data_IF_307997190731
#
_entry.id   IF_307997190731
#
_cell.length_a   1.000
_cell.length_b   1.000
_cell.length_c   1.000
_cell.angle_alpha   90.00
_cell.angle_beta   90.00
_cell.angle_gamma   90.00
#
_symmetry.space_group_name_H-M   'P 1'
#
loop_
_entity.id
_entity.type
_entity.pdbx_description
1 polymer ?
#
# COMPACT_ATOMS: atom_id res chain seq x y z
N UNK A 1 -9.85 -13.30 17.44
CA UNK A 1 -9.62 -12.67 16.28
C UNK A 1 -8.20 -12.31 15.70
N UNK A 2 -7.07 -12.26 16.69
CA UNK A 2 -5.79 -12.42 16.78
C UNK A 2 -4.79 -13.47 15.74
N UNK A 3 -5.56 -15.06 16.36
CA UNK A 3 -5.03 -16.10 16.11
C UNK A 3 -4.92 -16.38 14.51
N UNK A 4 -6.65 -15.69 14.36
CA UNK A 4 -7.15 -15.56 12.57
C UNK A 4 -5.74 -14.73 11.61
N UNK A 5 -5.83 -13.82 12.34
CA UNK A 5 -5.26 -12.32 11.64
C UNK A 5 -3.51 -13.50 11.68
N UNK A 6 -2.93 -14.07 12.60
CA UNK A 6 -1.54 -14.89 12.31
C UNK A 6 -1.51 -15.62 11.67
N UNK A 7 -2.64 -16.63 11.64
CA UNK A 7 -2.55 -17.73 10.92
C UNK A 7 -2.71 -17.32 9.37
N UNK A 8 -3.55 -16.31 8.88
CA UNK A 8 -3.46 -15.45 7.39
C UNK A 8 -2.13 -15.27 7.06
N UNK A 9 -1.27 -14.66 7.81
CA UNK A 9 -0.31 -13.80 7.36
C UNK A 9 0.42 -15.17 7.45
N UNK A 10 1.09 -16.44 7.97
CA UNK A 10 1.55 -16.94 8.07
C UNK A 10 0.80 -17.81 6.81
N UNK A 11 -0.35 -17.94 6.07
CA UNK A 11 -0.63 -18.83 4.90
C UNK A 11 -0.10 -17.25 3.76
N UNK A 12 -0.20 -16.59 4.01
CA UNK A 12 0.42 -15.49 2.78
C UNK A 12 1.53 -15.44 2.92
N UNK A 13 2.67 -15.80 4.22
CA UNK A 13 4.01 -15.43 3.51
C UNK A 13 4.40 -16.93 3.08
N UNK A 14 4.13 -17.90 3.40
CA UNK A 14 4.22 -19.52 2.35
C UNK A 14 3.45 -19.16 1.05
N UNK A 15 2.87 -18.17 0.45
CA UNK A 15 2.26 -17.66 -0.38
C UNK A 15 2.99 -17.17 -1.51
N UNK A 16 3.69 -16.12 -1.15
CA UNK A 16 5.15 -15.73 -1.44
C UNK A 16 5.86 -16.26 -1.45
N UNK A 17 6.41 -16.89 -0.97
CA UNK A 17 7.58 -17.92 -0.88
C UNK A 17 7.36 -19.10 -2.10
N UNK A 18 6.19 -19.76 -2.12
CA UNK A 18 5.82 -20.65 -3.37
C UNK A 18 6.07 -19.96 -4.81
N UNK A 19 5.40 -18.96 -4.82
CA UNK A 19 4.90 -17.94 -5.79
C UNK A 19 6.27 -17.23 -6.54
N UNK A 20 7.40 -17.10 -5.71
CA UNK A 20 8.33 -16.14 -5.85
C UNK A 20 8.60 -15.11 -5.78
N UNK A 21 7.39 -14.25 -5.54
CA UNK A 21 6.84 -13.26 -5.60
C UNK A 21 7.71 -11.93 -4.92
N UNK A 22 8.74 -12.42 -3.90
CA UNK A 22 9.72 -11.49 -3.72
C UNK A 22 10.58 -11.11 -4.53
N UNK A 23 10.77 -11.24 -6.16
CA UNK A 23 10.75 -10.90 -7.16
C UNK A 23 10.40 -9.76 -7.97
N UNK A 24 9.38 -9.52 -7.65
CA UNK A 24 8.44 -8.60 -7.98
C UNK A 24 7.91 -7.20 -7.24
N UNK A 25 8.26 -7.90 -6.36
CA UNK A 25 7.38 -7.07 -5.35
C UNK A 25 8.58 -6.93 -3.70
N UNK A 26 9.64 -7.01 -3.86
CA UNK A 26 10.66 -7.27 -2.63
C UNK A 26 9.81 -6.42 -1.51
N UNK A 27 9.64 -5.48 -1.27
CA UNK A 27 9.80 -4.69 -0.08
C UNK A 27 7.99 -4.90 0.47
N UNK A 28 6.93 -5.41 -0.23
CA UNK A 28 5.59 -5.93 0.15
C UNK A 28 6.36 -6.88 1.03
N UNK A 29 7.02 -8.13 -0.22
CA UNK A 29 7.14 -9.46 0.56
C UNK A 29 8.08 -8.82 2.13
N UNK A 30 8.93 -8.01 2.47
CA UNK A 30 9.51 -7.82 3.03
C UNK A 30 8.70 -7.56 4.50
N UNK A 31 8.13 -6.43 4.19
CA UNK A 31 6.68 -6.29 5.14
C UNK A 31 5.90 -6.65 5.48
N UNK A 32 5.26 -8.05 4.74
CA UNK A 32 4.55 -9.14 5.44
C UNK A 32 5.36 -10.22 6.42
N UNK A 33 6.79 -10.60 5.71
CA UNK A 33 7.45 -11.36 6.86
C UNK A 33 7.45 -10.56 8.20
N UNK A 34 8.07 -9.32 8.08
CA UNK A 34 8.23 -8.40 9.25
C UNK A 34 6.95 -8.42 9.74
N UNK A 35 6.06 -8.17 9.61
CA UNK A 35 4.75 -8.39 10.23
C UNK A 35 4.29 -9.18 11.00
N UNK A 36 4.83 -10.50 9.92
CA UNK A 36 4.72 -11.95 10.95
C UNK A 36 5.18 -12.48 11.91
N UNK A 37 6.67 -12.00 11.85
CA UNK A 37 7.61 -11.69 13.07
C UNK A 37 7.69 -11.07 14.26
N UNK A 38 7.08 -9.79 13.88
CA UNK A 38 6.67 -9.33 15.22
C UNK A 38 5.38 -9.51 16.03
N UNK A 39 4.52 -9.79 14.88
CA UNK A 39 3.34 -10.47 15.61
C UNK A 39 3.29 -11.76 16.55
N UNK A 40 4.55 -12.83 16.00
CA UNK A 40 4.91 -14.14 16.61
C UNK A 40 5.76 -13.43 18.02
N UNK A 41 6.62 -12.27 17.74
CA UNK A 41 7.17 -11.65 18.87
C UNK A 41 6.36 -11.59 19.72
N UNK A 42 5.69 -10.63 19.55
CA UNK A 42 4.52 -9.83 20.32
C UNK A 42 3.81 -10.49 20.90
N UNK A 43 3.65 -11.79 21.08
CA UNK A 43 2.60 -12.58 21.26
C UNK A 43 3.59 -13.69 22.19
N UNK A 44 4.88 -14.19 21.90
CA UNK A 44 6.00 -14.66 23.02
C UNK A 44 6.11 -13.81 24.43
N UNK A 45 5.96 -12.18 23.96
CA UNK A 45 6.38 -11.33 25.16
C UNK A 45 5.24 -11.21 25.94
N UNK A 46 4.15 -11.19 25.45
CA UNK A 46 2.42 -11.11 26.21
C UNK A 46 2.49 -12.42 27.63
N UNK A 47 3.58 -13.83 27.04
CA UNK A 47 3.33 -14.26 28.22
C UNK A 47 4.65 -14.23 29.15
N UNK A 48 5.68 -13.91 28.74
CA UNK A 48 7.48 -14.27 29.31
C UNK A 48 7.89 -12.47 29.62
N UNK A 49 6.99 -11.41 29.47
CA UNK A 49 8.09 -10.58 29.60
C UNK A 49 7.15 -9.17 30.63
N UNK A 50 7.61 -8.39 30.71
CA UNK A 50 6.80 -7.22 31.44
C UNK A 50 6.20 -6.11 30.74
N UNK A 51 5.13 -5.77 31.05
CA UNK A 51 4.19 -5.20 30.63
C UNK A 51 4.92 -3.65 29.96
N UNK A 52 6.54 -2.87 30.74
CA UNK A 52 7.33 -2.06 29.47
C UNK A 52 7.96 -2.91 28.53
N UNK A 53 8.44 -3.52 28.19
CA UNK A 53 9.09 -4.33 27.54
C UNK A 53 8.12 -4.61 26.39
N UNK A 54 6.94 -5.35 26.57
CA UNK A 54 5.93 -5.41 25.53
C UNK A 54 5.67 -4.42 24.86
N UNK A 55 5.31 -3.09 25.54
CA UNK A 55 5.08 -1.58 24.94
C UNK A 55 5.87 -0.98 24.57
N UNK A 56 7.63 -1.60 24.61
CA UNK A 56 8.19 -0.86 23.54
C UNK A 56 8.55 -1.55 22.70
N UNK A 57 8.53 -2.99 22.46
CA UNK A 57 8.37 -3.82 21.34
C UNK A 57 7.72 -3.74 20.11
N UNK A 58 6.34 -3.61 20.40
CA UNK A 58 4.99 -3.13 19.77
C UNK A 58 5.42 -1.89 19.33
N UNK A 59 5.76 -0.95 19.99
CA UNK A 59 5.87 0.47 19.31
C UNK A 59 7.08 0.75 18.52
N UNK A 60 8.09 0.07 18.97
CA UNK A 60 9.48 0.19 18.26
C UNK A 60 8.98 -1.20 16.64
N UNK A 61 8.58 -1.68 17.22
CA UNK A 61 7.66 -3.06 15.74
C UNK A 61 6.94 -2.09 14.35
N UNK A 62 5.54 -1.14 15.70
CA UNK A 62 5.14 -0.70 14.43
C UNK A 62 5.89 0.57 13.88
N UNK A 63 6.79 1.23 14.45
CA UNK A 63 7.33 2.11 13.74
C UNK A 63 8.61 1.21 12.25
N UNK A 64 8.87 0.66 12.24
CA UNK A 64 9.91 -0.25 11.47
C UNK A 64 8.49 -0.46 10.59
N UNK A 65 7.38 -1.29 10.87
CA UNK A 65 6.68 -1.41 10.21
C UNK A 65 5.87 -0.30 8.89
N UNK A 66 5.59 0.72 9.65
CA UNK A 66 5.13 2.32 9.29
C UNK A 66 6.14 2.46 8.37
N UNK A 67 7.63 2.28 8.14
CA UNK A 67 8.27 2.37 7.52
C UNK A 67 8.53 1.67 6.27
N UNK A 68 8.19 0.31 6.27
CA UNK A 68 8.13 -0.76 5.45
C UNK A 68 6.86 -0.44 4.13
N UNK A 69 5.61 -0.14 5.45
CA UNK A 69 4.61 0.21 4.05
C UNK A 69 5.05 1.29 3.05
N UNK A 70 5.70 2.10 3.32
CA UNK A 70 6.34 3.68 3.15
C UNK A 70 7.45 3.24 1.83
N UNK A 71 8.22 2.19 2.30
CA UNK A 71 8.72 1.75 1.02
C UNK A 71 8.41 0.93 0.35
N UNK A 72 7.37 0.09 0.40
CA UNK A 72 6.14 -0.43 -0.07
C UNK A 72 5.39 0.74 -1.30
N UNK A 73 4.97 1.62 -0.90
CA UNK A 73 4.42 2.37 -1.38
C UNK A 73 5.16 3.02 -2.55
N UNK A 74 6.98 3.50 -2.27
CA UNK A 74 7.35 4.00 -3.21
C UNK A 74 7.81 2.77 -4.10
N UNK A 75 8.02 1.48 -4.07
CA UNK A 75 8.16 0.65 -5.03
C UNK A 75 6.95 0.19 -5.79
N UNK A 76 5.84 0.46 -5.80
CA UNK A 76 4.23 0.33 -6.09
C UNK A 76 4.10 1.68 -7.11
N UNK A 77 4.93 2.84 -6.76
CA UNK A 77 4.97 3.82 -7.20
C UNK A 77 5.72 3.83 -8.71
N UNK A 78 6.97 3.05 -8.34
CA UNK A 78 8.29 3.43 -9.77
C UNK A 78 7.55 1.72 -10.07
N UNK A 79 6.90 1.28 -10.02
CA UNK A 79 5.98 0.29 -11.11
C UNK A 79 5.26 1.29 -12.15
N UNK A 80 4.62 2.53 -11.55
CA UNK A 80 3.69 2.89 -12.73
C UNK A 80 4.32 4.49 -13.30
N UNK A 81 4.64 4.69 -12.06
CA UNK A 81 5.83 6.05 -12.66
C UNK A 81 6.37 6.01 -14.47
N UNK A 82 7.29 4.78 -14.70
CA UNK A 82 7.78 4.75 -15.82
C UNK A 82 7.13 5.09 -17.53
N UNK A 83 5.49 4.70 -17.10
CA UNK A 83 4.47 5.53 -17.77
C UNK A 83 4.19 6.69 -17.86
N UNK A 84 4.75 7.82 -17.19
CA UNK A 84 4.73 9.28 -16.96
C UNK A 84 5.42 9.78 -18.18
N UNK A 85 4.37 10.96 -18.67
CA UNK A 85 6.08 12.16 -19.17
C UNK A 85 6.05 12.88 -18.44
N UNK A 86 7.19 13.80 -18.32
CA UNK A 86 8.01 14.69 -17.58
C UNK A 86 6.83 15.98 -17.34
N UNK A 87 5.87 16.21 -17.96
CA UNK A 87 4.50 17.22 -17.02
C UNK A 87 3.54 16.52 -16.60
N UNK A 88 3.47 15.30 -16.47
CA UNK A 88 2.53 14.34 -15.80
C UNK A 88 3.47 13.87 -14.53
N UNK A 89 4.56 13.76 -14.25
CA UNK A 89 5.46 13.57 -13.42
C UNK A 89 5.21 14.67 -12.72
N UNK A 90 5.91 16.09 -12.95
CA UNK A 90 5.40 16.95 -12.28
C UNK A 90 3.93 17.35 -11.45
N UNK A 91 3.15 17.48 -12.43
CA UNK A 91 1.53 17.27 -11.58
C UNK A 91 1.31 16.66 -10.50
N UNK A 92 1.68 15.03 -10.66
CA UNK A 92 1.84 13.77 -10.15
C UNK A 92 2.35 14.55 -8.29
N UNK A 93 3.46 14.77 -8.76
CA UNK A 93 4.21 15.56 -7.55
C UNK A 93 3.84 16.65 -6.84
N UNK A 94 3.27 17.89 -8.09
CA UNK A 94 2.51 18.89 -7.07
C UNK A 94 1.20 18.51 -5.97
N UNK A 95 0.26 17.52 -7.11
CA UNK A 95 -0.47 17.22 -6.15
C UNK A 95 -0.30 16.42 -4.79
N UNK A 96 0.82 15.47 -5.30
CA UNK A 96 0.95 15.02 -4.01
C UNK A 96 1.52 16.13 -2.57
N UNK A 97 2.54 17.11 -2.95
CA UNK A 97 2.38 17.55 -2.09
C UNK A 97 1.58 19.01 -1.31
N UNK A 98 0.91 18.70 -1.96
CA UNK A 98 -0.57 19.35 -1.99
C UNK A 98 -1.33 19.23 -0.57
N UNK A 99 -1.21 17.41 -1.36
CA UNK A 99 -2.39 16.60 -0.16
C UNK A 99 -1.65 16.28 1.01
N UNK A 100 -0.21 16.50 0.92
CA UNK A 100 0.42 15.88 2.41
C UNK A 100 0.35 17.48 2.70
N UNK A 101 0.68 18.47 2.02
CA UNK A 101 0.32 19.81 3.11
C UNK A 101 -1.17 19.78 3.78
N UNK A 102 -2.28 19.34 2.92
CA UNK A 102 -3.39 19.71 3.61
C UNK A 102 -3.81 18.81 4.54
N UNK A 103 -3.14 17.23 4.84
CA UNK A 103 -3.06 16.44 5.86
C UNK A 103 -2.32 16.84 6.92
N UNK A 104 -1.35 17.85 7.05
CA UNK A 104 -0.41 18.05 8.10
C UNK A 104 -0.84 19.27 8.61
N UNK A 105 -1.53 19.82 7.99
CA UNK A 105 -2.73 21.18 8.09
C UNK A 105 -3.59 20.71 8.96
N UNK A 106 -4.51 19.91 8.20
CA UNK A 106 -5.74 19.11 9.51
C UNK A 106 -5.17 18.20 10.25
N UNK A 107 -4.08 17.89 10.50
CA UNK A 107 -3.58 16.76 11.93
C UNK A 107 -3.15 18.00 13.07
N UNK A 108 -2.84 19.46 12.56
CA UNK A 108 -2.46 20.10 13.40
C UNK A 108 -3.05 20.81 13.68
N UNK A 109 -4.66 21.16 12.81
CA UNK A 109 -5.75 21.65 13.29
C UNK A 109 -6.68 20.92 14.19
N UNK A 110 -6.29 19.57 14.07
CA UNK A 110 -7.12 18.60 14.41
C UNK A 110 -7.29 18.49 16.21
N UNK A 111 -8.25 19.20 16.67
CA UNK A 111 -8.00 19.00 18.78
C UNK A 111 -7.97 17.35 18.98
N UNK A 112 -6.87 16.57 18.40
CA UNK A 112 -6.24 15.72 19.04
C UNK A 112 -5.41 16.12 20.54
N UNK A 113 -5.59 15.54 21.85
CA UNK A 113 -5.35 15.49 23.12
C UNK A 113 -3.49 15.13 23.06
N UNK A 114 -2.96 14.35 22.30
CA UNK A 114 -1.52 14.25 22.57
C UNK A 114 -0.92 14.07 21.19
N UNK A 115 0.14 14.61 21.23
CA UNK A 115 1.26 15.08 19.66
C UNK A 115 1.34 13.31 18.87
N UNK A 116 1.38 12.79 19.75
CA UNK A 116 2.02 11.16 19.54
C UNK A 116 0.55 10.83 18.49
N UNK A 117 -0.27 10.52 19.07
CA UNK A 117 -1.80 10.28 18.40
C UNK A 117 -1.59 11.05 16.58
N UNK A 118 -1.16 12.57 16.83
CA UNK A 118 -1.54 13.30 15.82
C UNK A 118 -0.44 12.86 14.43
N UNK A 119 0.45 12.54 15.02
CA UNK A 119 1.63 11.96 14.27
C UNK A 119 1.08 10.91 13.70
N UNK A 120 0.46 9.56 14.10
CA UNK A 120 0.38 8.71 13.81
C UNK A 120 -0.79 8.89 12.71
N UNK A 121 -1.90 9.37 13.39
CA UNK A 121 -3.00 9.56 12.37
C UNK A 121 -2.49 10.39 11.03
N UNK A 122 -1.60 11.28 11.32
CA UNK A 122 -0.97 11.94 9.79
C UNK A 122 -0.84 10.68 9.34
N UNK A 123 0.23 10.24 9.82
CA UNK A 123 1.23 8.93 8.70
C UNK A 123 0.14 8.11 7.93
N UNK A 124 -0.93 7.52 8.82
CA UNK A 124 -1.70 6.72 7.93
C UNK A 124 -2.44 7.33 6.76
N UNK A 125 -3.33 8.67 7.32
CA UNK A 125 -4.15 9.33 6.35
C UNK A 125 -2.88 9.48 5.08
N UNK A 126 -1.66 9.80 5.27
CA UNK A 126 -1.25 10.24 4.30
C UNK A 126 -0.63 9.09 3.31
N UNK A 127 -0.47 7.85 3.92
CA UNK A 127 -0.18 6.93 3.11
C UNK A 127 -1.00 6.50 2.16
N UNK A 128 -2.53 6.25 3.34
CA UNK A 128 -3.84 6.06 2.51
C UNK A 128 -4.05 6.92 1.57
N UNK A 129 -3.87 8.39 1.32
CA UNK A 129 -4.32 9.04 0.39
C UNK A 129 -3.52 9.08 -0.88
N UNK A 130 -2.06 8.89 -0.47
CA UNK A 130 -0.71 8.50 -1.40
C UNK A 130 -1.42 7.15 -2.07
N UNK A 131 -2.06 5.96 -1.31
CA UNK A 131 -2.12 5.03 -2.31
C UNK A 131 -3.66 5.29 -2.89
N UNK A 132 -4.45 5.79 -2.83
CA UNK A 132 -5.48 6.05 -3.21
C UNK A 132 -5.34 7.06 -4.24
N UNK A 133 -4.99 8.21 -4.43
CA UNK A 133 -4.01 8.64 -5.50
C UNK A 133 -3.34 8.02 -6.61
N UNK A 134 -2.55 7.32 -6.01
CA UNK A 134 -2.03 6.71 -7.43
C UNK A 134 -2.43 5.57 -8.04
N UNK A 135 -3.60 5.07 -7.48
CA UNK A 135 -4.70 4.09 -8.24
C UNK A 135 -5.93 5.27 -8.85
N UNK A 136 -5.93 5.96 -8.07
CA UNK A 136 -7.01 6.97 -9.03
C UNK A 136 -6.49 7.30 -10.78
N UNK A 137 -5.35 8.27 -9.72
CA UNK A 137 -4.36 9.06 -11.18
C UNK A 137 -3.91 8.13 -12.24
N UNK A 138 -3.50 6.65 -11.71
CA UNK A 138 -2.86 6.09 -13.02
C UNK A 138 -4.15 5.63 -13.83
N UNK A 139 -5.55 5.35 -13.44
CA UNK A 139 -6.65 5.10 -14.15
C UNK A 139 -6.60 6.18 -14.51
N UNK A 140 -7.24 7.21 -14.44
CA UNK A 140 -6.88 8.46 -15.01
C UNK A 140 -6.44 8.69 -16.45
N UNK A 141 -5.61 8.74 -15.96
CA UNK A 141 -4.19 8.33 -17.60
C UNK A 141 -4.31 7.02 -18.53
N UNK A 142 -4.94 6.36 -17.96
CA UNK A 142 -5.19 4.81 -18.71
C UNK A 142 -4.18 3.86 -18.77
N UNK A 143 -3.16 4.26 -17.69
CA UNK A 143 -1.89 3.40 -17.36
C UNK A 143 -2.48 2.26 -17.19
N UNK A 144 -1.24 1.20 -17.41
CA UNK A 144 -2.05 -0.39 -17.53
C UNK A 144 -1.35 -1.00 -15.84
N UNK A 145 -2.15 -1.18 -15.07
CA UNK A 145 -1.63 -1.63 -13.88
C UNK A 145 -1.77 -2.95 -13.91
N UNK A 146 -0.42 -3.80 -13.53
CA UNK A 146 -0.69 -5.33 -13.18
C UNK A 146 -2.27 -5.27 -12.21
N UNK A 147 -2.58 -6.24 -12.17
CA UNK A 147 -4.30 -6.62 -11.14
C UNK A 147 -3.23 -6.93 -9.58
N UNK A 148 -1.87 -6.96 -9.61
CA UNK A 148 -1.25 -8.14 -8.57
C UNK A 148 -1.39 -6.39 -8.06
N UNK A 149 -0.34 -5.34 -8.13
CA UNK A 149 -0.30 -4.07 -7.59
C UNK A 149 -1.48 -3.15 -7.41
N UNK A 150 -2.76 -3.44 -8.50
CA UNK A 150 -4.04 -2.81 -8.34
C UNK A 150 -4.76 -3.23 -6.96
N UNK A 151 -4.65 -4.44 -6.90
CA UNK A 151 -5.24 -5.03 -5.74
C UNK A 151 -4.06 -4.47 -4.30
N UNK A 152 -2.62 -4.88 -4.06
CA UNK A 152 -1.83 -4.82 -3.23
C UNK A 152 -2.17 -2.91 -2.88
N UNK A 153 -1.94 -2.27 -3.78
CA UNK A 153 -1.99 -0.91 -3.90
C UNK A 153 -3.68 -0.50 -2.62
N UNK A 154 -4.82 -0.81 -3.78
CA UNK A 154 -5.95 -0.50 -2.90
C UNK A 154 -6.31 -0.89 -1.59
N UNK A 155 -6.27 -2.76 -1.87
CA UNK A 155 -6.05 -2.82 -0.13
C UNK A 155 -4.91 -1.84 1.04
N UNK A 156 -3.75 -2.05 0.64
CA UNK A 156 -2.85 -1.17 1.65
C UNK A 156 -3.40 0.35 1.77
N UNK A 157 -4.08 0.84 0.74
CA UNK A 157 -4.57 2.40 0.74
C UNK A 157 -6.06 2.71 1.85
N UNK A 158 -6.64 1.16 1.42
CA UNK A 158 -7.65 0.95 2.53
C UNK A 158 -7.51 0.80 3.59
N UNK A 159 -6.79 -0.24 3.79
CA UNK A 159 -6.25 -0.47 5.49
C UNK A 159 -5.34 0.47 6.26
N UNK A 160 -4.90 1.67 5.88
CA UNK A 160 -4.03 2.50 6.34
C UNK A 160 -5.15 3.74 6.42
N UNK A 161 -6.24 4.00 5.34
CA UNK A 161 -7.71 4.37 5.28
C UNK A 161 -7.91 4.64 7.28
N UNK A 162 -8.31 2.95 7.40
CA UNK A 162 -9.30 2.71 8.51
C UNK A 162 -8.50 2.72 9.67
N UNK A 163 -7.42 2.29 9.64
CA UNK A 163 -6.50 2.42 10.60
C UNK A 163 -6.59 3.86 11.27
N UNK A 164 -6.12 4.76 10.11
CA UNK A 164 -6.47 6.54 10.23
C UNK A 164 -7.59 6.53 10.98
N UNK A 165 -8.48 6.22 10.74
CA UNK A 165 -9.76 6.74 11.00
C UNK A 165 -9.89 6.48 12.26
N UNK A 166 -9.70 5.14 12.68
CA UNK A 166 -9.77 4.34 14.01
C UNK A 166 -9.15 5.00 14.93
N UNK A 167 -8.09 5.50 14.98
CA UNK A 167 -7.15 5.77 15.69
C UNK A 167 -7.67 7.51 15.87
N UNK A 168 -7.92 7.99 15.13
CA UNK A 168 -8.56 9.45 15.24
C UNK A 168 -9.90 9.50 16.23
N UNK A 169 -10.32 8.39 15.97
CA UNK A 169 -11.50 8.60 16.66
C UNK A 169 -11.36 7.75 17.91
N UNK A 170 -10.57 7.09 18.45
CA UNK A 170 -10.14 6.35 19.40
C UNK A 170 -9.57 7.41 20.62
N UNK A 171 -9.04 8.90 19.48
CA UNK A 171 -7.89 9.37 20.06
C UNK A 171 -8.98 10.39 21.06
N UNK A 172 -10.09 10.77 20.55
CA UNK A 172 -11.51 11.66 20.79
C UNK A 172 -12.56 11.57 21.84
N UNK A 173 -12.87 10.08 21.34
CA UNK A 173 -14.12 9.55 22.54
C UNK A 173 -13.35 8.83 23.94
N UNK A 174 -14.11 8.36 24.56
CA UNK A 174 -14.37 8.04 26.02
C UNK A 174 -13.81 6.17 25.75
N UNK A 175 -13.32 6.02 26.68
CA UNK A 175 -12.40 4.68 26.11
C UNK A 175 -13.31 3.59 26.44
N UNK A 176 -14.74 3.70 26.41
CA UNK A 176 -15.72 2.78 26.07
C UNK A 176 -15.70 1.94 24.74
N UNK A 177 -15.60 3.38 24.05
CA UNK A 177 -15.66 3.43 22.58
C UNK A 177 -14.22 2.75 21.99
N UNK A 178 -13.19 2.87 22.47
CA UNK A 178 -11.75 2.01 21.76
C UNK A 178 -11.68 0.70 22.01
N UNK A 179 -12.76 0.22 22.68
CA UNK A 179 -12.74 -1.36 22.90
C UNK A 179 -13.29 -1.86 20.40
N UNK A 180 -14.85 -1.44 20.78
CA UNK A 180 -15.27 -1.26 19.17
C UNK A 180 -14.35 -0.94 18.35
N UNK A 181 -14.26 -0.04 18.27
CA UNK A 181 -13.06 0.67 17.42
C UNK A 181 -11.83 -0.06 17.20
N UNK A 182 -11.16 -0.49 18.26
CA UNK A 182 -10.44 -1.74 17.71
C UNK A 182 -10.58 -2.91 17.01
N UNK A 183 -11.86 -3.20 17.37
CA UNK A 183 -12.44 -4.75 16.66
C UNK A 183 -12.44 -4.37 15.11
N UNK A 184 -12.88 -3.00 14.76
CA UNK A 184 -12.92 -2.63 13.67
C UNK A 184 -11.58 -3.00 12.64
N UNK A 185 -10.59 -2.44 13.18
CA UNK A 185 -9.02 -2.32 12.65
C UNK A 185 -9.07 -3.75 12.67
N UNK A 186 -8.90 -4.83 13.63
CA UNK A 186 -8.73 -5.87 13.72
C UNK A 186 -9.51 -7.25 12.28
N UNK A 187 -10.09 -6.35 12.25
CA UNK A 187 -11.80 -6.93 11.37
C UNK A 187 -10.62 -6.48 9.84
N UNK A 188 -10.41 -5.44 9.50
CA UNK A 188 -10.00 -4.74 8.34
C UNK A 188 -8.48 -5.66 8.30
N UNK A 189 -7.45 -5.58 9.21
CA UNK A 189 -6.30 -6.39 8.78
C UNK A 189 -6.79 -7.59 8.67
N UNK A 190 -7.58 -8.19 8.92
CA UNK A 190 -8.08 -9.94 8.59
C UNK A 190 -8.31 -9.51 7.05
N UNK A 191 -9.26 -9.24 6.63
CA UNK A 191 -9.93 -8.99 5.38
C UNK A 191 -8.92 -8.46 4.41
N UNK A 192 -7.87 -7.53 5.11
CA UNK A 192 -6.69 -7.31 4.12
C UNK A 192 -5.41 -8.53 4.21
N UNK A 193 -5.27 -9.13 4.89
CA UNK A 193 -4.54 -10.42 4.73
C UNK A 193 -5.46 -11.62 3.28
N UNK A 194 -6.55 -11.55 3.74
CA UNK A 194 -7.60 -12.72 2.91
C UNK A 194 -7.29 -11.53 1.59
N UNK A 195 -7.41 -10.55 1.54
CA UNK A 195 -7.62 -9.69 0.27
C UNK A 195 -6.23 -10.07 -0.44
N UNK A 196 -5.06 -10.30 0.15
CA UNK A 196 -3.58 -10.32 -0.35
C UNK A 196 -3.30 -11.87 -0.94
N UNK A 197 -4.11 -12.48 0.07
CA UNK A 197 -3.69 -13.81 -0.21
C UNK A 197 -4.45 -14.39 -1.94
N UNK A 198 -5.88 -13.52 -2.00
CA UNK A 198 -6.63 -13.84 -2.79
C UNK A 198 -5.73 -13.43 -4.17
N UNK A 199 -5.35 -11.97 -4.32
CA UNK A 199 -4.73 -11.47 -5.00
C UNK A 199 -3.50 -11.94 -5.63
N UNK A 200 -2.67 -12.44 -5.04
CA UNK A 200 -0.99 -13.05 -4.36
C UNK A 200 -1.33 -14.61 -5.51
N UNK A 201 -2.81 -15.47 -4.83
CA UNK A 201 -3.61 -16.74 -5.49
C UNK A 201 -3.59 -16.71 -6.55
N UNK A 202 -4.07 -15.66 -6.88
CA UNK A 202 -5.19 -15.51 -8.29
C UNK A 202 -4.14 -15.81 -9.64
N UNK A 203 -4.44 -16.59 -10.75
CA UNK A 203 -4.04 -16.58 -11.98
C UNK A 203 -3.90 -15.73 -12.80
N UNK A 204 -4.31 -14.88 -12.80
CA UNK A 204 -4.51 -13.28 -13.37
C UNK A 204 -3.61 -12.06 -12.83
N UNK A 205 -1.85 -12.62 -12.14
CA UNK A 205 -0.87 -11.74 -12.15
C UNK A 205 -0.10 -12.46 -12.73
N UNK A 206 -0.09 -12.95 -13.34
CA UNK A 206 0.32 -13.43 -14.91
C UNK A 206 -0.48 -13.47 -16.05
N UNK A 207 -0.86 -12.06 -16.43
CA UNK A 207 -1.05 -11.66 -17.94
C UNK A 207 0.07 -10.94 -18.77
N UNK A 208 1.16 -12.05 -18.58
CA UNK A 208 2.23 -12.26 -19.37
C UNK A 208 1.99 -11.52 -21.04
N UNK A 209 2.19 -10.48 -21.17
CA UNK A 209 1.93 -10.04 -22.36
C UNK A 209 2.33 -11.39 -23.72
N UNK A 210 1.45 -12.02 -24.25
CA UNK A 210 1.36 -13.40 -24.99
C UNK A 210 2.38 -12.84 -25.97
N UNK A 211 2.93 -13.48 -26.34
CA UNK A 211 3.92 -13.53 -27.71
C UNK A 211 3.21 -12.66 -29.09
N UNK A 212 1.96 -13.09 -29.27
CA UNK A 212 0.43 -12.67 -29.87
C UNK A 212 0.41 -11.32 -29.57
N UNK A 213 0.35 -11.08 -28.16
CA UNK A 213 -0.15 -9.65 -27.22
C UNK A 213 1.34 -8.51 -27.96
N UNK A 214 2.81 -9.35 -27.86
CA UNK A 214 3.47 -8.25 -27.92
C UNK A 214 3.82 -8.32 -29.68
N UNK A 215 3.81 -8.81 -30.28
CA UNK A 215 3.36 -9.01 -31.88
C UNK A 215 2.12 -8.00 -32.49
N UNK A 216 1.10 -8.10 -31.83
CA UNK A 216 0.51 -6.59 -32.29
C UNK A 216 0.96 -5.59 -32.21
N UNK A 217 1.60 -5.39 -30.35
CA UNK A 217 2.64 -4.39 -30.12
C UNK A 217 3.18 -3.62 -30.76
N UNK A 218 4.20 -4.30 -31.23
CA UNK A 218 5.11 -4.34 -32.28
C UNK A 218 4.55 -3.98 -33.85
N UNK A 219 3.52 -4.33 -34.37
CA UNK A 219 3.80 -3.98 -35.73
C UNK A 219 2.44 -3.25 -35.38
N UNK A 220 1.78 -2.74 -34.37
CA UNK A 220 0.85 -1.29 -34.05
C UNK A 220 2.42 0.25 -33.94
N UNK A 221 3.01 -0.01 -33.18
CA UNK A 221 4.55 0.60 -33.28
C UNK A 221 5.14 1.05 -34.72
N UNK A 222 5.10 -0.17 -35.47
CA UNK A 222 5.04 0.16 -36.62
C UNK A 222 4.87 1.02 -37.57
N UNK A 223 3.62 0.77 -37.63
CA UNK A 223 2.35 1.64 -38.40
C UNK A 223 2.20 2.73 -37.74
N UNK A 224 2.48 2.85 -36.46
CA UNK A 224 2.98 4.74 -36.14
C UNK A 224 4.27 4.93 -36.49
N UNK A 225 4.78 4.70 -36.73
CA UNK A 225 6.77 5.27 -37.16
C UNK A 225 6.32 5.45 -39.26
N UNK A 226 6.08 4.24 -38.93
CA UNK A 226 5.33 4.40 -40.62
C UNK A 226 4.79 6.01 -41.32
N UNK A 227 3.57 5.83 -40.24
CA UNK A 227 2.94 7.09 -40.35
C UNK A 227 3.21 8.64 -39.75
N UNK A 228 4.18 8.59 -39.19
CA UNK A 228 5.02 9.54 -39.00
C UNK A 228 6.10 10.23 -39.18
N UNK A 229 6.61 8.98 -40.15
CA UNK A 229 7.74 8.81 -41.28
C UNK A 229 7.02 9.71 -42.42
N UNK A 230 5.67 9.00 -42.87
CA UNK A 230 5.20 9.91 -44.37
C UNK A 230 4.63 11.11 -43.87
N UNK A 231 4.33 11.85 -42.97
CA UNK A 231 3.98 12.97 -42.38
C UNK A 231 5.47 14.17 -42.70
N UNK A 232 6.27 13.66 -41.94
CA UNK A 232 7.96 14.40 -42.15
C UNK A 232 7.76 14.13 -43.49
N UNK A 233 8.18 13.60 -44.39
CA UNK A 233 8.18 13.59 -45.92
C UNK A 233 7.22 14.24 -46.49
N UNK A 234 6.07 15.39 -46.42
CA UNK A 234 5.06 15.91 -46.70
C UNK A 234 5.25 16.83 -46.28
N UNK A 235 6.14 16.83 -45.74
CA UNK A 235 6.39 18.49 -44.73
C UNK A 235 7.56 19.27 -45.05
N UNK A 236 8.60 18.56 -46.13
CA UNK A 236 9.65 19.13 -46.72
C UNK A 236 9.58 19.51 -48.46
#
# INVERSE_FOLDING_TARGET
MWIALFAGQVVLCLCILKKRFSRRLRWFSIFIFFATAKDAFLFALAFWSSYPTYYYAFYGGSYIESVLVFVTLIECGRQVLPGLNLPQKERAFSYLFATLAAILIFVFYWPLNFLENRIDVGAYLFVAITFIFIAAYSRYLGLYWSRLIAGITATLGLLNLVEGVTRAVVGHYPPAMGAQVREISQIANVLAVIAWIVVVLSPWGESVMTEEDLQILEAAFAKIEDSLGAERIKAL
#
